data_IF_473389611452
#
_entry.id   IF_473389611452
#
_cell.length_a   1.000
_cell.length_b   1.000
_cell.length_c   1.000
_cell.angle_alpha   90.00
_cell.angle_beta   90.00
_cell.angle_gamma   90.00
#
_symmetry.space_group_name_H-M   'P 1'
#
loop_
_entity.id
_entity.type
_entity.pdbx_description
1 polymer ?
#
# COMPACT_ATOMS: atom_id res chain seq x y z
N UNK A 1 -14.80 -3.96 -27.33
CA UNK A 1 -13.53 -4.00 -26.29
C UNK A 1 -12.71 -3.49 -27.48
N UNK A 2 -11.34 -2.78 -26.87
CA UNK A 2 -11.14 -1.60 -26.02
C UNK A 2 -11.19 0.08 -26.98
N UNK A 3 -11.88 0.72 -26.86
CA UNK A 3 -11.63 2.55 -26.93
C UNK A 3 -11.42 3.07 -25.78
N UNK A 4 -10.70 2.58 -24.77
CA UNK A 4 -9.79 2.58 -23.51
C UNK A 4 -8.62 2.93 -23.92
N UNK A 5 -8.00 4.13 -23.23
CA UNK A 5 -6.46 4.49 -23.58
C UNK A 5 -5.38 3.60 -22.84
N UNK A 6 -4.68 2.75 -23.83
CA UNK A 6 -4.22 1.69 -23.28
C UNK A 6 -2.76 2.54 -22.02
N UNK A 7 -2.32 3.56 -22.88
CA UNK A 7 -1.21 3.92 -22.02
C UNK A 7 -1.83 4.43 -20.51
N UNK A 8 -3.04 4.68 -20.11
CA UNK A 8 -3.71 5.10 -19.10
C UNK A 8 -2.57 3.41 -18.67
N UNK A 9 -3.15 2.53 -18.33
CA UNK A 9 -2.98 1.35 -17.60
C UNK A 9 -1.41 0.84 -17.69
N UNK A 10 -0.82 1.60 -18.72
CA UNK A 10 0.83 1.80 -18.71
C UNK A 10 1.46 2.25 -17.56
N UNK A 11 1.01 3.37 -17.75
CA UNK A 11 1.15 4.26 -16.61
C UNK A 11 0.77 4.11 -15.38
N UNK A 12 -0.54 3.74 -15.21
CA UNK A 12 -0.19 3.00 -13.53
C UNK A 12 0.15 1.72 -13.68
N UNK A 13 1.10 0.69 -14.45
CA UNK A 13 1.67 -0.13 -14.18
C UNK A 13 2.83 0.41 -13.64
N UNK A 14 3.36 1.03 -14.34
CA UNK A 14 4.97 2.01 -14.08
C UNK A 14 4.79 2.70 -12.82
N UNK A 15 4.19 3.79 -12.58
CA UNK A 15 3.85 4.04 -10.95
C UNK A 15 3.76 3.04 -10.29
N UNK A 16 2.69 1.87 -10.56
CA UNK A 16 2.72 1.23 -9.31
C UNK A 16 3.83 0.26 -9.14
N UNK A 17 5.02 0.30 -10.08
CA UNK A 17 6.15 -0.41 -9.85
C UNK A 17 7.05 0.13 -9.16
N UNK A 18 7.36 1.72 -9.80
CA UNK A 18 8.20 2.26 -9.41
C UNK A 18 7.97 2.12 -7.54
N UNK A 19 7.01 2.91 -7.02
CA UNK A 19 6.24 2.78 -6.27
C UNK A 19 6.60 1.56 -5.14
N UNK A 20 6.22 0.26 -5.75
CA UNK A 20 7.10 -0.83 -4.86
C UNK A 20 8.37 -1.07 -4.86
N UNK A 21 8.78 -0.78 -5.96
CA UNK A 21 10.50 -1.11 -5.94
C UNK A 21 11.24 -0.44 -5.03
N UNK A 22 11.17 1.38 -5.52
CA UNK A 22 11.49 2.14 -3.79
C UNK A 22 10.83 2.21 -2.67
N UNK A 23 9.64 1.77 -2.41
CA UNK A 23 9.01 1.38 -0.89
C UNK A 23 9.59 -0.26 -0.52
N UNK A 24 9.94 -0.81 -1.22
CA UNK A 24 10.52 -2.16 -0.90
C UNK A 24 12.24 -2.37 -0.35
N UNK A 25 12.94 -1.06 -1.45
CA UNK A 25 14.29 -0.85 -1.21
C UNK A 25 14.18 0.34 0.38
N UNK A 26 13.55 1.10 0.21
CA UNK A 26 13.12 1.89 1.98
C UNK A 26 13.38 0.65 2.80
N UNK A 27 12.54 0.05 2.35
CA UNK A 27 11.49 -0.68 3.39
C UNK A 27 12.86 -1.97 4.05
N UNK A 28 13.62 -2.11 3.35
CA UNK A 28 14.65 -3.08 4.06
C UNK A 28 15.84 -2.37 4.83
N UNK A 29 16.47 -0.70 4.47
CA UNK A 29 17.15 -0.30 5.25
C UNK A 29 16.46 0.80 6.49
N UNK A 30 14.79 0.77 6.44
CA UNK A 30 13.92 1.50 7.55
C UNK A 30 13.90 0.58 9.17
N UNK A 31 13.79 0.72 10.25
CA UNK A 31 13.14 -0.05 11.23
C UNK A 31 11.74 -0.23 10.95
N UNK A 32 11.19 -1.53 11.36
CA UNK A 32 9.89 -1.90 11.08
C UNK A 32 8.90 -0.98 11.36
N UNK A 33 8.69 -0.08 12.57
CA UNK A 33 7.93 0.50 12.73
C UNK A 33 7.84 2.15 12.15
N UNK A 34 8.92 2.54 11.70
CA UNK A 34 9.28 4.18 10.90
C UNK A 34 8.02 3.74 9.30
N UNK A 35 8.64 2.75 9.11
CA UNK A 35 8.13 2.25 8.06
C UNK A 35 6.55 2.76 7.83
N UNK A 36 5.74 2.16 8.31
CA UNK A 36 4.10 3.19 8.26
C UNK A 36 3.61 4.35 8.81
N UNK A 37 4.26 4.56 9.30
CA UNK A 37 4.85 5.87 9.85
C UNK A 37 5.22 7.38 8.78
N UNK A 38 6.02 6.59 7.94
CA UNK A 38 6.37 7.49 6.62
C UNK A 38 5.45 7.01 5.28
N UNK A 39 5.20 5.88 5.60
CA UNK A 39 3.75 5.49 4.67
C UNK A 39 2.38 6.31 4.84
N UNK A 40 2.45 7.05 6.13
CA UNK A 40 0.82 7.72 6.34
C UNK A 40 1.05 8.74 5.21
N UNK A 41 2.45 9.22 4.67
CA UNK A 41 2.27 10.52 3.53
C UNK A 41 1.44 10.37 2.71
N UNK A 42 1.17 9.04 2.20
CA UNK A 42 0.33 8.37 1.08
C UNK A 42 -0.95 9.01 0.95
N UNK A 43 -1.67 9.51 2.20
CA UNK A 43 -3.22 9.78 2.59
C UNK A 43 -2.82 11.79 1.67
N UNK A 44 -1.94 12.36 2.44
CA UNK A 44 -1.26 13.63 1.64
C UNK A 44 -1.16 13.64 0.71
N UNK A 45 -0.35 12.66 -0.04
CA UNK A 45 0.24 12.50 -2.16
C UNK A 45 -1.47 12.54 -2.32
N UNK A 46 -2.22 11.22 -1.93
CA UNK A 46 -3.37 10.88 -2.52
C UNK A 46 -4.64 12.12 -2.25
N UNK A 47 -4.54 12.61 -1.65
CA UNK A 47 -5.93 14.25 -1.43
C UNK A 47 -4.89 14.85 -2.38
N UNK A 48 -4.03 15.39 -2.59
CA UNK A 48 -2.95 16.45 -3.27
C UNK A 48 -3.54 16.51 -5.03
N UNK A 49 -2.94 15.09 -5.22
CA UNK A 49 -3.08 14.06 -6.99
C UNK A 49 -4.38 14.05 -6.51
N UNK A 50 -5.59 13.99 -5.81
CA UNK A 50 -7.19 13.59 -6.82
C UNK A 50 -7.37 15.23 -6.40
N UNK A 51 -7.27 16.08 -5.69
CA UNK A 51 -7.48 17.82 -6.44
C UNK A 51 -6.74 18.30 -7.69
N UNK A 52 -5.38 17.91 -7.56
CA UNK A 52 -5.07 18.16 -9.29
C UNK A 52 -5.44 17.55 -10.42
N UNK A 53 -6.05 16.08 -10.20
CA UNK A 53 -5.74 14.89 -11.72
C UNK A 53 -7.63 14.77 -11.41
N UNK A 54 -8.07 15.07 -10.40
CA UNK A 54 -9.70 14.74 -10.59
C UNK A 54 -10.35 15.84 -10.29
N UNK A 55 -9.87 16.98 -9.81
CA UNK A 55 -10.36 18.03 -9.43
C UNK A 55 -11.96 18.04 -8.72
N UNK A 56 -10.83 17.42 -7.62
CA UNK A 56 -11.86 17.14 -6.07
C UNK A 56 -11.90 18.20 -5.74
N UNK A 57 -13.33 18.32 -4.54
CA UNK A 57 -13.29 19.07 -3.64
C UNK A 57 -13.66 18.47 -2.26
N UNK A 58 -12.54 19.18 -1.17
CA UNK A 58 -12.46 17.91 0.00
C UNK A 58 -12.91 19.31 0.68
N UNK A 59 -14.26 19.04 1.84
CA UNK A 59 -14.31 19.80 2.88
C UNK A 59 -13.22 19.98 4.11
N UNK A 60 -13.64 21.10 4.78
CA UNK A 60 -12.33 21.32 5.90
C UNK A 60 -12.67 19.77 6.85
N UNK A 61 -13.33 19.34 7.22
CA UNK A 61 -13.79 18.40 8.46
C UNK A 61 -13.13 16.91 7.46
N UNK A 62 -13.03 16.89 6.08
CA UNK A 62 -12.37 15.48 5.39
C UNK A 62 -11.01 16.00 5.46
N UNK A 63 -10.52 17.46 5.33
CA UNK A 63 -8.62 17.27 5.34
C UNK A 63 -8.59 16.94 6.58
N UNK A 64 -9.21 17.51 7.78
CA UNK A 64 -9.09 17.36 9.60
C UNK A 64 -9.45 15.99 10.05
N UNK A 65 -9.98 15.24 8.97
CA UNK A 65 -10.29 13.64 9.83
C UNK A 65 -9.29 12.85 8.75
N UNK A 66 -8.11 13.35 7.57
CA UNK A 66 -7.58 12.46 7.35
C UNK A 66 -6.30 12.82 7.93
N UNK A 67 -5.88 13.89 8.63
CA UNK A 67 -5.03 14.58 9.57
C UNK A 67 -4.61 13.56 10.88
N UNK A 68 -6.12 13.48 11.21
CA UNK A 68 -6.61 12.57 12.26
C UNK A 68 -6.27 11.29 12.11
N UNK A 69 -6.77 10.68 11.06
CA UNK A 69 -6.45 9.78 10.60
C UNK A 69 -4.91 9.12 10.45
N UNK A 70 -3.75 9.99 10.04
CA UNK A 70 -2.50 10.31 10.47
C UNK A 70 -1.91 10.51 11.31
N UNK A 71 -2.27 11.10 12.23
CA UNK A 71 -1.93 11.56 13.98
C UNK A 71 -2.20 9.64 14.42
N UNK A 72 -3.30 9.46 14.40
CA UNK A 72 -3.66 8.15 14.82
C UNK A 72 -2.68 6.90 14.59
N UNK A 73 -2.63 6.78 13.63
CA UNK A 73 -1.49 5.73 12.84
C UNK A 73 0.32 5.63 14.06
N UNK A 74 -0.22 7.53 13.37
CA UNK A 74 1.83 7.37 14.23
C UNK A 74 1.59 7.40 15.52
N UNK A 75 0.60 7.95 16.29
CA UNK A 75 0.80 7.77 17.74
C UNK A 75 0.61 6.27 17.99
N UNK A 76 -0.27 5.43 17.05
CA UNK A 76 -0.77 3.65 17.80
C UNK A 76 0.82 2.94 17.47
N UNK A 77 1.51 3.44 16.30
CA UNK A 77 2.79 2.93 15.84
C UNK A 77 4.03 3.17 16.82
N UNK A 78 4.00 4.86 17.22
CA UNK A 78 5.36 5.25 17.83
C UNK A 78 5.27 4.54 19.62
N UNK A 79 4.12 3.76 19.70
CA UNK A 79 3.75 3.19 20.88
C UNK A 79 4.50 2.28 21.70
N UNK A 80 5.12 1.61 20.45
CA UNK A 80 6.24 0.49 20.89
C UNK A 80 7.53 0.66 20.46
N UNK A 81 8.27 1.67 20.24
CA UNK A 81 9.53 2.26 20.09
C UNK A 81 9.40 3.51 21.00
N UNK A 82 11.20 3.18 21.58
CA UNK A 82 12.46 4.13 21.83
C UNK A 82 12.15 5.37 20.84
N UNK A 83 11.12 6.40 21.35
CA UNK A 83 11.31 7.06 19.79
C UNK A 83 12.72 8.28 19.74
N UNK A 84 13.46 8.28 20.55
CA UNK A 84 14.41 8.88 20.85
C UNK A 84 15.80 8.31 19.56
N UNK A 85 15.49 6.83 19.04
CA UNK A 85 16.59 6.05 18.78
C UNK A 85 16.10 5.46 17.01
N UNK A 86 14.68 6.05 16.64
CA UNK A 86 13.89 5.07 15.91
C UNK A 86 14.55 4.95 14.08
N UNK A 87 15.44 6.75 13.95
CA UNK A 87 15.75 7.27 12.71
C UNK A 87 17.52 7.54 12.97
N UNK A 88 18.13 6.93 14.33
CA UNK A 88 19.68 7.02 14.73
C UNK A 88 20.12 6.38 14.13
N UNK A 89 20.71 6.84 13.02
CA UNK A 89 21.54 5.63 11.91
C UNK A 89 21.18 5.60 10.65
N UNK A 90 20.06 6.17 10.29
CA UNK A 90 19.26 5.66 9.11
C UNK A 90 20.00 7.23 8.07
N UNK A 91 20.25 7.07 6.92
CA UNK A 91 20.52 7.78 6.05
C UNK A 91 19.26 8.62 5.08
N UNK A 92 19.34 9.70 5.37
CA UNK A 92 18.01 10.32 4.84
C UNK A 92 17.38 10.17 3.28
N UNK A 93 18.30 9.79 3.11
CA UNK A 93 17.85 8.77 1.42
C UNK A 93 16.81 7.60 1.89
N UNK A 94 16.78 7.18 2.99
CA UNK A 94 15.65 5.93 2.95
C UNK A 94 14.79 6.78 3.61
N UNK A 95 14.22 7.13 4.13
CA UNK A 95 13.29 8.01 5.04
C UNK A 95 12.38 8.79 3.08
N UNK A 96 13.43 9.50 2.77
CA UNK A 96 12.79 10.53 1.84
C UNK A 96 12.53 9.42 0.43
N UNK A 97 13.01 8.31 -0.19
CA UNK A 97 12.72 7.06 -0.88
C UNK A 97 11.16 6.54 -0.55
N UNK A 98 11.05 6.11 0.63
CA UNK A 98 10.00 5.89 1.16
C UNK A 98 8.94 6.80 0.84
N UNK A 99 9.02 8.05 1.32
CA UNK A 99 8.12 9.13 1.31
C UNK A 99 7.77 9.11 -0.62
N UNK A 100 8.41 9.36 -1.59
CA UNK A 100 8.73 9.40 -2.32
C UNK A 100 8.12 7.91 -2.86
N UNK A 101 8.07 6.61 -2.45
CA UNK A 101 7.72 5.65 -3.07
C UNK A 101 6.13 5.91 -3.00
N UNK A 102 5.53 6.11 -1.23
CA UNK A 102 4.24 6.25 -1.46
C UNK A 102 3.66 7.39 -2.13
N UNK A 103 4.16 8.45 -2.98
CA UNK A 103 3.90 9.34 -3.81
C UNK A 103 3.55 9.01 -5.11
N UNK A 104 4.53 8.13 -5.49
CA UNK A 104 4.47 6.88 -6.61
C UNK A 104 2.90 6.02 -6.69
N UNK A 105 2.82 5.57 -5.45
CA UNK A 105 1.81 4.79 -5.25
C UNK A 105 0.44 5.39 -5.77
N UNK A 106 0.23 6.33 -4.61
CA UNK A 106 -0.82 7.45 -4.39
C UNK A 106 -1.16 7.95 -5.50
N UNK A 107 -0.32 8.26 -6.44
CA UNK A 107 -0.40 8.20 -8.45
C UNK A 107 -1.11 6.82 -8.32
N UNK A 108 -0.29 5.88 -8.62
CA UNK A 108 -0.74 4.95 -9.47
C UNK A 108 -2.84 4.62 -8.94
N UNK A 109 -3.09 4.61 -7.49
CA UNK A 109 -4.48 4.69 -7.02
C UNK A 109 -5.25 6.21 -7.77
N UNK A 110 -5.25 6.85 -8.11
CA UNK A 110 -5.62 7.98 -8.31
C UNK A 110 -5.96 8.24 -9.84
N UNK A 111 -5.05 7.65 -10.25
CA UNK A 111 -4.95 6.91 -12.00
C UNK A 111 -5.94 6.58 -12.14
N UNK A 112 -6.32 5.17 -11.28
CA UNK A 112 -6.97 3.88 -11.71
C UNK A 112 -8.55 4.55 -10.87
N UNK A 113 -8.88 5.44 -10.05
CA UNK A 113 -9.72 6.28 -9.99
C UNK A 113 -10.19 6.83 -11.43
N UNK A 114 -9.39 7.43 -11.88
CA UNK A 114 -9.80 8.37 -12.95
C UNK A 114 -10.00 7.78 -14.40
N UNK A 115 -9.60 6.66 -14.11
CA UNK A 115 -9.99 5.62 -15.59
C UNK A 115 -11.28 5.01 -15.35
N UNK A 116 -11.66 4.69 -13.77
CA UNK A 116 -13.11 4.47 -13.66
C UNK A 116 -14.28 5.77 -13.74
N UNK A 117 -13.87 6.56 -13.73
CA UNK A 117 -14.63 7.78 -13.62
C UNK A 117 -14.66 8.13 -15.49
N UNK A 118 -13.43 8.24 -16.24
CA UNK A 118 -13.62 8.19 -17.81
C UNK A 118 -14.39 7.04 -18.15
N UNK A 119 -14.00 6.39 -17.69
CA UNK A 119 -14.96 4.88 -18.20
C UNK A 119 -16.49 4.75 -18.08
N UNK A 120 -17.06 5.55 -17.03
CA UNK A 120 -18.25 5.62 -16.70
C UNK A 120 -18.99 6.52 -17.66
N UNK A 121 -18.59 7.77 -17.49
CA UNK A 121 -18.71 9.05 -18.71
C UNK A 121 -18.88 8.41 -19.75
N UNK A 122 -17.76 7.71 -20.38
CA UNK A 122 -17.84 7.22 -22.11
C UNK A 122 -18.65 6.27 -22.47
N UNK A 123 -18.87 5.18 -21.01
CA UNK A 123 -20.11 4.61 -21.39
C UNK A 123 -21.56 4.64 -21.21
N UNK A 124 -21.52 5.65 -20.84
CA UNK A 124 -23.16 5.80 -20.75
C UNK A 124 -23.81 5.54 -18.95
N UNK A 125 -22.71 5.78 -18.09
CA UNK A 125 -23.43 5.06 -17.12
C UNK A 125 -23.03 3.48 -16.96
N UNK A 126 -22.77 2.73 -17.80
CA UNK A 126 -21.93 1.48 -17.85
C UNK A 126 -20.36 1.47 -16.91
N UNK A 127 -20.59 0.63 -15.68
CA UNK A 127 -19.03 1.04 -15.10
C UNK A 127 -18.03 -0.07 -15.78
N UNK A 128 -16.88 0.20 -16.04
CA UNK A 128 -15.94 -0.57 -16.16
C UNK A 128 -15.42 -1.79 -15.37
N UNK A 129 -15.44 -2.86 -16.17
CA UNK A 129 -15.22 -4.12 -15.24
C UNK A 129 -13.64 -3.73 -14.31
N UNK A 130 -13.69 -4.20 -13.66
CA UNK A 130 -12.64 -4.40 -12.16
C UNK A 130 -11.91 -5.07 -12.53
N UNK A 131 -12.11 -6.45 -12.85
CA UNK A 131 -11.16 -7.11 -13.21
C UNK A 131 -10.19 -7.02 -14.48
N UNK A 132 -10.75 -5.87 -15.63
CA UNK A 132 -9.74 -5.42 -16.65
C UNK A 132 -8.92 -4.28 -15.59
N UNK A 133 -9.51 -3.52 -14.99
CA UNK A 133 -8.04 -2.65 -14.87
C UNK A 133 -7.03 -3.21 -14.08
N UNK A 134 -7.56 -4.51 -13.08
CA UNK A 134 -6.58 -4.71 -12.03
C UNK A 134 -5.57 -5.74 -13.07
N UNK A 135 -6.26 -6.52 -13.97
CA UNK A 135 -5.46 -7.41 -14.79
C UNK A 135 -4.15 -6.29 -15.31
N UNK A 136 -4.75 -5.59 -15.99
CA UNK A 136 -3.72 -5.15 -17.37
C UNK A 136 -2.76 -4.14 -16.41
N UNK A 137 -3.42 -3.85 -15.18
CA UNK A 137 -2.08 -2.68 -14.11
C UNK A 137 -1.20 -3.81 -13.59
N UNK A 138 -1.59 -5.24 -13.49
CA UNK A 138 -0.77 -6.12 -12.85
C UNK A 138 0.16 -6.64 -13.54
N UNK A 139 -0.39 -6.49 -14.52
CA UNK A 139 0.50 -7.34 -16.16
C UNK A 139 1.31 -6.33 -16.16
N UNK A 140 0.85 -4.81 -16.78
CA UNK A 140 2.31 -3.52 -16.95
C UNK A 140 2.88 -3.51 -15.16
N UNK A 141 2.68 -3.75 -14.29
CA UNK A 141 3.22 -3.48 -13.22
C UNK A 141 4.87 -4.28 -12.97
N UNK A 142 4.32 -6.13 -13.70
CA UNK A 142 4.80 -7.37 -13.27
C UNK A 142 6.15 -7.30 -14.12
N UNK A 143 5.38 -6.41 -15.44
CA UNK A 143 6.71 -6.20 -16.76
C UNK A 143 7.72 -5.10 -16.21
N UNK A 144 7.50 -4.30 -15.37
CA UNK A 144 8.29 -3.11 -15.07
C UNK A 144 8.45 -3.64 -13.86
N UNK A 145 8.29 -4.01 -12.93
CA UNK A 145 9.17 -5.33 -11.92
C UNK A 145 10.16 -5.66 -12.13
N UNK A 146 10.03 -6.75 -13.43
CA UNK A 146 11.04 -7.45 -14.13
C UNK A 146 12.14 -7.03 -15.00
N UNK A 147 11.88 -5.64 -15.37
CA UNK A 147 12.55 -4.66 -16.27
C UNK A 147 13.37 -3.89 -14.80
N UNK A 148 12.83 -4.02 -13.93
CA UNK A 148 13.73 -3.23 -12.80
C UNK A 148 14.48 -4.40 -11.71
N UNK A 149 13.80 -5.34 -11.87
CA UNK A 149 14.83 -6.37 -11.06
C UNK A 149 16.47 -6.27 -11.24
N UNK A 150 16.94 -6.64 -12.51
CA UNK A 150 18.14 -6.28 -12.20
C UNK A 150 19.23 -4.90 -11.53
N UNK A 151 17.85 -3.88 -11.71
CA UNK A 151 18.72 -2.97 -10.58
C UNK A 151 18.45 -3.05 -9.60
N UNK A 152 17.86 -3.70 -9.10
CA UNK A 152 17.03 -4.04 -7.18
C UNK A 152 17.98 -4.98 -6.74
N UNK A 153 18.06 -6.05 -7.40
CA UNK A 153 19.15 -7.24 -7.52
C UNK A 153 20.77 -6.90 -6.96
N UNK A 154 21.25 -5.52 -7.96
CA UNK A 154 22.54 -4.84 -7.50
C UNK A 154 22.43 -4.53 -6.43
N UNK A 155 21.45 -3.56 -6.26
CA UNK A 155 21.35 -2.99 -4.88
C UNK A 155 21.54 -3.96 -3.73
N UNK A 156 20.96 -4.46 -3.97
CA UNK A 156 20.88 -5.70 -2.88
C UNK A 156 22.34 -7.05 -2.79
N UNK A 157 23.46 -6.41 -3.82
CA UNK A 157 24.62 -7.04 -3.56
C UNK A 157 24.44 -7.99 -4.27
N UNK A 158 23.50 -8.83 -4.91
CA UNK A 158 23.43 -9.78 -6.24
C UNK A 158 23.97 -9.17 -7.76
N UNK A 159 25.16 -9.82 -7.82
CA UNK A 159 25.84 -9.78 -9.24
C UNK A 159 24.57 -10.38 -10.27
N UNK A 160 24.09 -9.56 -11.31
CA UNK A 160 23.47 -10.03 -12.60
C UNK A 160 24.02 -11.32 -12.93
N UNK A 161 25.39 -11.41 -12.94
CA UNK A 161 25.23 -12.67 -13.63
C UNK A 161 24.38 -14.44 -12.67
N UNK A 162 24.54 -14.01 -11.32
CA UNK A 162 23.88 -14.85 -10.38
C UNK A 162 22.13 -15.03 -10.43
N UNK A 163 21.83 -13.95 -11.24
CA UNK A 163 20.28 -13.21 -11.00
C UNK A 163 19.46 -15.00 -11.65
N UNK A 164 19.65 -15.34 -12.49
CA UNK A 164 18.69 -16.69 -13.28
C UNK A 164 19.31 -17.84 -12.47
N UNK A 165 20.03 -18.16 -11.27
CA UNK A 165 20.38 -19.27 -10.79
C UNK A 165 19.75 -18.69 -9.56
N UNK A 166 20.15 -17.54 -8.56
CA UNK A 166 19.22 -16.81 -7.58
C UNK A 166 17.66 -17.38 -8.11
N UNK A 167 17.00 -16.86 -9.34
CA UNK A 167 15.24 -17.42 -9.53
C UNK A 167 15.24 -18.87 -9.54
N UNK A 168 16.22 -19.33 -10.37
CA UNK A 168 16.15 -20.49 -10.34
C UNK A 168 15.73 -21.38 -9.01
N UNK A 169 17.20 -21.20 -8.11
CA UNK A 169 17.30 -21.71 -6.48
C UNK A 169 15.35 -21.21 -6.09
N UNK A 170 15.16 -20.44 -5.65
CA UNK A 170 13.72 -19.56 -5.46
C UNK A 170 12.46 -20.34 -5.99
N UNK A 171 12.75 -20.74 -7.32
CA UNK A 171 11.45 -21.65 -7.86
C UNK A 171 11.87 -22.92 -7.11
N UNK A 172 12.99 -23.68 -7.22
CA UNK A 172 13.10 -24.65 -6.63
C UNK A 172 12.64 -25.11 -4.90
N UNK A 173 12.97 -23.71 -4.28
CA UNK A 173 12.44 -23.77 -2.83
C UNK A 173 10.65 -23.56 -2.76
N UNK A 174 10.32 -22.54 -4.17
CA UNK A 174 8.87 -22.48 -4.06
C UNK A 174 7.69 -23.25 -3.90
N UNK A 175 8.41 -24.74 -5.20
CA UNK A 175 7.87 -26.16 -5.70
C UNK A 175 7.96 -27.20 -4.70
N UNK A 176 8.94 -26.78 -3.87
CA UNK A 176 9.51 -27.26 -2.32
C UNK A 176 10.31 -28.79 -3.50
N UNK A 177 11.12 -28.37 -4.16
CA UNK A 177 12.11 -29.85 -5.08
C UNK A 177 13.37 -29.42 -4.57
N UNK A 178 13.32 -30.60 -3.46
CA UNK A 178 14.30 -30.23 -2.54
C UNK A 178 14.67 -30.57 -1.43
N UNK A 179 14.52 -31.92 -0.62
CA UNK A 179 14.48 -32.14 0.51
C UNK A 179 15.76 -31.44 1.48
N UNK A 180 15.96 -30.07 1.99
CA UNK A 180 16.99 -29.65 2.96
C UNK A 180 17.52 -28.72 2.82
N UNK A 181 16.68 -27.39 2.28
CA UNK A 181 17.36 -26.56 2.10
C UNK A 181 17.16 -25.53 3.51
N UNK A 182 17.86 -25.30 4.08
CA UNK A 182 17.89 -24.33 5.60
C UNK A 182 16.85 -23.22 4.56
N UNK A 183 15.79 -22.73 5.47
CA UNK A 183 14.72 -21.07 5.00
C UNK A 183 13.58 -21.98 4.08
N UNK A 184 13.50 -23.01 3.43
CA UNK A 184 12.33 -23.05 2.57
C UNK A 184 11.36 -23.79 3.39
N UNK A 185 11.17 -23.61 4.50
CA UNK A 185 9.81 -24.65 5.54
C UNK A 185 8.38 -23.53 5.18
N UNK A 186 7.45 -24.43 5.29
CA UNK A 186 6.11 -24.08 4.86
C UNK A 186 5.76 -23.87 3.18
N UNK A 187 7.06 -23.96 2.30
CA UNK A 187 6.65 -23.86 1.05
C UNK A 187 5.98 -25.53 0.50
N UNK A 188 5.00 -25.56 -0.81
CA UNK A 188 4.43 -24.12 -1.10
C UNK A 188 3.57 -23.01 -0.38
N UNK A 189 2.98 -23.62 0.51
CA UNK A 189 1.49 -23.36 1.42
C UNK A 189 1.57 -21.98 1.47
N UNK A 190 2.64 -21.78 2.49
CA UNK A 190 2.35 -20.44 3.07
C UNK A 190 2.74 -19.11 1.72
N UNK A 191 3.64 -19.53 0.59
CA UNK A 191 3.76 -18.74 -0.61
C UNK A 191 2.00 -18.28 -1.30
N UNK A 192 2.12 -19.46 -1.13
CA UNK A 192 0.45 -19.53 -1.92
C UNK A 192 -0.82 -19.29 -1.50
N UNK A 193 -1.05 -18.97 -0.08
CA UNK A 193 -1.89 -18.69 1.07
C UNK A 193 -1.77 -16.89 0.92
N UNK A 194 -0.37 -16.55 1.12
CA UNK A 194 -0.18 -14.63 0.50
C UNK A 194 -0.41 -14.71 -0.01
N UNK A 195 -0.37 -15.19 -2.12
CA UNK A 195 -0.49 -14.51 -2.99
C UNK A 195 -2.18 -14.81 -3.24
N UNK A 196 -2.93 -15.87 -2.49
CA UNK A 196 -4.52 -16.03 -2.95
C UNK A 196 -5.12 -14.25 -1.79
N UNK A 197 -4.22 -14.41 -0.42
CA UNK A 197 -5.04 -13.76 0.11
C UNK A 197 -4.92 -11.94 -0.84
N UNK A 198 -3.45 -12.07 -0.87
CA UNK A 198 -3.08 -10.31 -1.29
C UNK A 198 -4.20 -10.11 -2.78
N UNK A 199 -4.12 -11.25 -3.20
CA UNK A 199 -5.15 -11.03 -4.55
C UNK A 199 -7.12 -10.57 -4.29
N UNK A 200 -7.30 -11.44 -3.29
CA UNK A 200 -8.64 -11.58 -2.55
C UNK A 200 -8.84 -9.77 -1.74
N UNK A 201 -7.85 -9.16 -1.25
CA UNK A 201 -7.65 -7.64 -0.87
C UNK A 201 -7.76 -6.68 -1.52
N UNK A 202 -6.75 -6.97 -2.76
CA UNK A 202 -6.59 -6.06 -3.60
C UNK A 202 -7.93 -5.89 -4.85
N UNK A 203 -8.52 -6.99 -4.81
CA UNK A 203 -9.96 -6.86 -5.61
C UNK A 203 -10.66 -6.31 -4.58
N UNK A 204 -10.96 -6.58 -3.26
CA UNK A 204 -11.77 -5.53 -2.02
C UNK A 204 -11.58 -4.14 -1.94
N UNK A 205 -10.53 -3.72 -2.68
CA UNK A 205 -9.61 -2.54 -2.01
C UNK A 205 -10.67 -2.06 -3.37
N UNK A 206 -10.26 -2.31 -4.47
CA UNK A 206 -10.56 -2.38 -5.98
C UNK A 206 -12.37 -1.77 -6.33
N UNK A 207 -12.78 -2.84 -5.45
CA UNK A 207 -14.10 -2.72 -5.35
C UNK A 207 -15.08 -1.38 -4.53
N UNK A 208 -13.80 -1.45 -3.60
CA UNK A 208 -14.35 -0.16 -2.76
C UNK A 208 -14.52 1.01 -3.62
N UNK A 209 -13.23 1.29 -4.33
CA UNK A 209 -12.36 2.01 -4.92
C UNK A 209 -13.53 2.75 -5.79
N UNK A 210 -14.07 1.35 -6.82
CA UNK A 210 -15.17 1.67 -7.74
C UNK A 210 -16.30 2.70 -7.50
N UNK A 211 -16.72 2.01 -5.98
CA UNK A 211 -18.40 2.42 -5.25
C UNK A 211 -18.02 3.70 -4.92
N UNK A 212 -16.73 4.25 -4.32
CA UNK A 212 -16.55 5.55 -3.68
C UNK A 212 -15.48 6.61 -3.90
N UNK A 213 -14.00 6.41 -3.45
CA UNK A 213 -13.32 7.15 -3.62
C UNK A 213 -11.58 6.41 -3.33
N UNK A 214 -10.94 6.69 -4.00
CA UNK A 214 -9.24 6.03 -3.74
C UNK A 214 -9.35 7.11 -2.01
N UNK A 215 -9.70 7.77 -1.92
CA UNK A 215 -9.48 8.05 -0.23
C UNK A 215 -10.13 7.62 0.96
N UNK A 216 -11.00 7.36 0.11
CA UNK A 216 -11.61 6.66 1.33
C UNK A 216 -11.76 5.00 1.39
N UNK A 217 -11.07 4.10 0.21
CA UNK A 217 -10.74 2.92 0.06
C UNK A 217 -9.43 2.96 0.62
N UNK A 218 -8.14 3.89 0.56
CA UNK A 218 -7.60 4.21 1.87
C UNK A 218 -7.54 4.54 3.19
N UNK A 219 -8.80 5.01 3.56
CA UNK A 219 -9.09 5.45 4.95
C UNK A 219 -9.13 3.73 5.63
N UNK A 220 -10.33 3.33 5.08
CA UNK A 220 -10.35 2.04 5.27
C UNK A 220 -9.39 1.19 5.28
N UNK A 221 -8.49 0.49 4.37
CA UNK A 221 -7.18 0.28 4.48
C UNK A 221 -6.44 0.36 5.87
N UNK A 222 -6.39 1.61 6.16
CA UNK A 222 -5.79 2.13 7.45
C UNK A 222 -6.39 1.60 8.77
N UNK A 223 -7.50 1.29 8.75
CA UNK A 223 -7.90 0.26 10.01
C UNK A 223 -7.27 -0.83 10.05
N UNK A 224 -7.11 -1.19 9.11
CA UNK A 224 -5.99 -2.72 9.41
C UNK A 224 -5.32 -2.90 9.97
N UNK A 225 -4.59 -1.03 10.13
CA UNK A 225 -3.07 -1.01 10.53
C UNK A 225 -3.08 -1.55 12.49
N UNK A 226 -4.60 -0.91 13.28
CA UNK A 226 -3.86 -1.39 14.34
C UNK A 226 -5.07 -2.13 14.75
N UNK A 227 -5.88 -3.34 13.80
CA UNK A 227 -6.19 -4.45 13.96
C UNK A 227 -5.20 -5.14 13.73
N UNK A 228 -4.12 -5.14 12.50
CA UNK A 228 -2.87 -5.93 12.21
C UNK A 228 -1.93 -6.01 13.49
N UNK A 229 -1.84 -4.97 14.20
CA UNK A 229 -0.71 -4.83 16.01
C UNK A 229 -1.61 -5.62 17.00
N UNK A 230 -2.92 -5.40 16.73
CA UNK A 230 -3.49 -5.75 17.83
C UNK A 230 -3.30 -8.20 17.55
N UNK A 231 -3.48 -8.09 15.92
CA UNK A 231 -3.74 -9.65 16.21
C UNK A 231 -1.72 -10.12 16.19
N UNK A 232 -1.04 -9.15 16.28
CA UNK A 232 0.18 -9.21 16.28
C UNK A 232 0.89 -9.52 17.56
N UNK A 233 0.22 -8.89 18.58
CA UNK A 233 0.39 -8.94 19.95
C UNK A 233 -0.24 -9.98 20.32
N UNK A 234 -1.22 -11.02 19.93
CA UNK A 234 -1.74 -11.96 20.20
C UNK A 234 -0.33 -13.70 20.23
N UNK A 235 -0.89 -14.07 21.32
CA UNK A 235 0.16 -15.36 21.31
C UNK A 235 -0.23 -16.14 20.44
N UNK A 236 0.34 -15.96 19.06
CA UNK A 236 0.30 -16.90 17.56
C UNK A 236 0.97 -18.03 17.72
N UNK A 237 0.70 -19.45 16.83
CA UNK A 237 1.24 -20.42 16.88
C UNK A 237 2.86 -20.22 16.06
N UNK A 238 3.16 -19.20 15.46
CA UNK A 238 4.12 -18.75 15.25
C UNK A 238 5.33 -17.85 15.78
N UNK A 239 4.36 -16.81 16.58
CA UNK A 239 5.28 -15.87 17.34
C UNK A 239 5.00 -16.23 19.06
N UNK A 240 6.06 -16.81 19.36
CA UNK A 240 6.00 -17.26 20.76
C UNK A 240 6.26 -16.20 21.84
N UNK A 241 6.47 -14.77 21.73
CA UNK A 241 6.18 -13.95 22.41
C UNK A 241 4.98 -12.52 22.32
N UNK A 242 3.87 -13.06 23.12
CA UNK A 242 3.03 -11.84 23.46
C UNK A 242 3.50 -10.39 23.79
N UNK A 243 3.03 -9.41 22.96
CA UNK A 243 3.61 -8.16 23.96
C UNK A 243 2.46 -7.22 24.27
N UNK A 244 2.84 -6.64 25.38
CA UNK A 244 1.31 -6.11 25.89
C UNK A 244 1.38 -4.57 25.39
N UNK A 245 0.35 -4.24 24.98
CA UNK A 245 -0.14 -3.40 24.56
C UNK A 245 -0.08 -1.82 25.51
N UNK A 246 0.55 -1.06 24.72
CA UNK A 246 0.82 0.09 25.97
C UNK A 246 -0.35 1.04 25.62
N UNK A 247 -0.49 1.64 26.34
CA UNK A 247 -1.93 2.94 26.40
C UNK A 247 -1.86 3.98 25.57
N UNK A 248 -0.75 4.44 24.59
CA UNK A 248 -0.15 5.04 23.57
C UNK A 248 -0.93 4.46 22.52
N UNK A 249 -1.12 3.16 22.49
CA UNK A 249 -1.64 2.28 20.91
C UNK A 249 -2.97 2.41 21.40
N UNK A 250 -3.50 2.29 22.09
CA UNK A 250 -5.06 2.62 22.60
C UNK A 250 -5.78 3.56 22.13
N UNK A 251 -5.16 5.00 22.64
CA UNK A 251 -4.95 6.33 22.22
C UNK A 251 -5.28 6.59 20.66
N UNK A 252 -3.79 6.17 20.35
CA UNK A 252 -3.76 6.55 18.35
C UNK A 252 -5.08 5.28 17.63
N UNK A 253 -5.35 4.32 18.36
CA UNK A 253 -6.57 3.62 17.58
C UNK A 253 -7.69 4.60 18.04
N UNK A 254 -8.09 5.19 18.90
CA UNK A 254 -8.86 5.88 19.05
C UNK A 254 -8.78 7.22 18.30
N UNK A 255 -8.29 7.73 17.77
CA UNK A 255 -7.54 9.02 16.85
C UNK A 255 -7.98 8.38 16.15
N UNK A 256 -7.46 7.92 15.64
CA UNK A 256 -7.53 7.04 14.06
C UNK A 256 -8.85 6.99 13.57
N UNK A 257 -10.16 5.74 15.21
CA UNK A 257 -11.47 5.74 14.63
C UNK A 257 -12.23 7.40 14.45
N UNK A 258 -11.85 8.05 15.67
CA UNK A 258 -12.53 9.28 15.27
C UNK A 258 -12.42 10.54 14.25
N UNK A 259 -11.03 10.16 13.78
CA UNK A 259 -10.72 10.84 12.40
C UNK A 259 -11.46 10.21 11.03
N UNK A 260 -11.65 9.26 11.01
CA UNK A 260 -12.66 8.23 9.95
C UNK A 260 -14.23 8.60 10.15
N UNK A 261 -14.31 8.67 11.50
CA UNK A 261 -15.99 9.12 11.49
C UNK A 261 -16.07 10.84 10.84
N UNK A 262 -15.11 11.23 11.71
CA UNK A 262 -15.11 12.43 11.02
C UNK A 262 -15.16 12.51 9.72
N UNK A 263 -14.41 12.25 8.79
CA UNK A 263 -14.08 12.19 7.73
C UNK A 263 -15.45 11.65 7.13
N UNK A 264 -16.04 10.56 7.53
CA UNK A 264 -17.39 9.70 7.04
C UNK A 264 -18.80 10.72 7.33
N UNK A 265 -19.10 11.99 8.50
CA UNK A 265 -20.06 12.60 8.94
C UNK A 265 -20.81 13.26 7.48
N UNK A 266 -21.74 13.06 7.36
CA UNK A 266 -22.66 13.63 6.30
C UNK A 266 -22.07 14.79 6.14
N UNK A 267 -22.12 16.09 5.23
CA UNK A 267 -21.60 17.09 4.83
C UNK A 267 -23.56 18.08 4.78
N UNK A 268 -23.36 18.62 5.68
CA UNK A 268 -24.33 20.01 5.34
C UNK A 268 -24.46 20.41 4.56
N UNK A 269 -25.34 20.17 3.40
CA UNK A 269 -25.45 20.56 2.12
C UNK A 269 -25.66 22.28 2.20
N UNK A 270 -24.59 22.61 1.27
CA UNK A 270 -24.08 23.95 0.90
C UNK A 270 -25.62 24.38 0.21
N UNK A 271 -26.27 25.13 0.39
CA UNK A 271 -27.34 25.53 -0.83
C UNK A 271 -26.60 25.78 -1.73
N UNK A 272 -26.66 25.68 -3.11
CA UNK A 272 -26.22 26.01 -4.71
C UNK A 272 -27.00 27.11 -4.79
N UNK A 273 -25.92 28.56 -4.52
CA UNK A 273 -25.90 29.86 -5.49
C UNK A 273 -26.23 29.22 -6.75
#
# INVERSE_FOLDING_TARGET
MLAIPKMRFVLIGFLEALGVAAGMSAAAMLPGPAIPILSQTFLVWQLLLSTIVLDARYSFRQIVGCLLVATGVVVAVSSGSDGDQMLSGVEFLWPALMIASSAFQAGGSILKEFVFVDAATRLKGKSLDIFVVNSFGSAFQALFVLFFLPFLSNMKGIPFSQLPQYLKSGAACFLNIGVGTIGCEGAPLLPLLYVTNNIAFNIAVLSLLKISSAVVASLVVMVSVPIAIYILSLPLPYLVEGASLTPFFLLGSTILMAGLILYNLPQPSKPRS
#
